data_IF_176016088125
#
_entry.id   IF_176016088125
#
_cell.length_a   1.000
_cell.length_b   1.000
_cell.length_c   1.000
_cell.angle_alpha   90.00
_cell.angle_beta   90.00
_cell.angle_gamma   90.00
#
_symmetry.space_group_name_H-M   'P 1'
#
loop_
_entity.id
_entity.type
_entity.pdbx_description
1 polymer ?
#
# COMPACT_ATOMS: atom_id res chain seq x y z
N UNK A 1 15.93 18.42 -0.83
CA UNK A 1 16.54 16.56 -0.83
C UNK A 1 15.58 15.94 -1.16
N UNK A 2 15.20 15.33 -2.14
CA UNK A 2 14.79 14.00 -2.90
C UNK A 2 14.90 13.06 -2.05
N UNK A 3 14.17 13.25 -0.97
CA UNK A 3 13.76 11.18 -0.64
C UNK A 3 12.94 10.80 -1.72
N UNK A 4 13.90 10.24 -2.25
CA UNK A 4 13.19 8.93 -2.65
C UNK A 4 12.76 7.74 -1.73
N UNK A 5 11.76 7.67 -0.86
CA UNK A 5 11.64 6.67 -0.38
C UNK A 5 11.27 5.18 -0.78
N UNK A 6 12.43 4.58 -1.28
CA UNK A 6 11.92 3.34 -1.96
C UNK A 6 10.46 2.52 -0.72
N UNK A 7 9.63 2.66 -0.86
CA UNK A 7 9.01 1.96 0.24
C UNK A 7 8.74 0.87 -0.22
N UNK A 8 8.98 -0.23 0.68
CA UNK A 8 9.41 -1.71 0.41
C UNK A 8 7.70 -2.00 0.09
N UNK A 9 8.03 -2.39 -1.09
CA UNK A 9 6.67 -2.94 -1.41
C UNK A 9 7.19 -4.83 -1.58
N UNK A 10 5.97 -5.02 -0.80
CA UNK A 10 6.12 -7.18 -0.16
C UNK A 10 5.33 -7.57 -0.59
N UNK A 11 5.42 -8.71 -1.59
CA UNK A 11 4.42 -9.71 -1.77
C UNK A 11 4.79 -10.94 -0.44
N UNK A 12 3.24 -10.91 -0.08
CA UNK A 12 2.86 -12.09 0.85
C UNK A 12 1.81 -13.02 0.41
N UNK A 13 2.07 -13.96 1.18
CA UNK A 13 0.95 -15.19 1.27
C UNK A 13 0.72 -15.63 -0.14
N UNK A 14 1.92 -15.82 -1.12
CA UNK A 14 1.41 -16.87 -2.48
C UNK A 14 1.23 -17.77 -2.14
N UNK A 15 -0.21 -18.22 -3.00
CA UNK A 15 -0.58 -19.61 -3.12
C UNK A 15 -0.93 -20.03 -4.49
N UNK A 16 -0.63 -20.08 -5.05
CA UNK A 16 -1.27 -21.46 -6.76
C UNK A 16 -2.06 -22.60 -6.37
N UNK A 17 -2.71 -22.45 -7.19
CA UNK A 17 -4.00 -23.53 -7.20
C UNK A 17 -3.50 -24.73 -7.42
N UNK A 18 -2.42 -24.49 -8.19
CA UNK A 18 -1.52 -25.51 -9.22
C UNK A 18 -0.39 -25.27 -9.83
N UNK A 19 1.16 -26.14 -9.31
CA UNK A 19 2.50 -25.87 -9.96
C UNK A 19 2.35 -26.17 -11.36
N UNK A 20 1.50 -27.02 -11.71
CA UNK A 20 1.79 -27.28 -12.83
C UNK A 20 0.69 -27.25 -13.93
N UNK A 21 0.53 -26.53 -15.17
CA UNK A 21 -0.53 -26.75 -16.20
C UNK A 21 -0.74 -27.23 -17.74
N UNK A 22 -1.34 -27.73 -18.30
CA UNK A 22 -1.33 -28.10 -19.36
C UNK A 22 -1.64 -27.18 -20.61
N UNK A 23 -1.10 -26.73 -21.28
CA UNK A 23 -1.92 -26.26 -22.65
C UNK A 23 -3.17 -25.63 -22.51
N UNK A 24 -3.57 -24.47 -22.38
CA UNK A 24 -5.21 -24.03 -22.80
C UNK A 24 -5.79 -24.12 -21.48
N UNK A 25 -4.88 -24.76 -20.57
CA UNK A 25 -5.69 -24.18 -19.22
C UNK A 25 -5.12 -23.07 -17.95
N UNK A 26 -6.35 -22.43 -17.77
CA UNK A 26 -6.47 -21.47 -16.62
C UNK A 26 -5.81 -21.66 -15.32
N UNK A 27 -5.05 -21.16 -14.79
CA UNK A 27 -4.57 -20.58 -13.18
C UNK A 27 -4.92 -19.68 -12.72
N UNK A 28 -5.11 -19.94 -11.19
CA UNK A 28 -6.05 -19.01 -10.39
C UNK A 28 -4.24 -18.80 -9.16
N UNK A 29 -3.48 -17.75 -9.24
CA UNK A 29 -2.85 -16.92 -8.39
C UNK A 29 -3.55 -16.18 -7.17
N UNK A 30 -3.29 -16.45 -6.10
CA UNK A 30 -3.33 -15.34 -4.95
C UNK A 30 -2.29 -15.25 -4.59
N UNK A 31 -2.36 -13.84 -3.86
CA UNK A 31 -1.19 -13.38 -3.12
C UNK A 31 -1.48 -12.02 -2.88
N UNK A 32 -0.68 -11.35 -1.58
CA UNK A 32 -1.23 -10.07 -0.66
C UNK A 32 0.27 -9.51 -1.14
N UNK A 33 -0.30 -8.01 -1.21
CA UNK A 33 0.40 -7.00 -1.52
C UNK A 33 0.50 -5.85 -0.14
N UNK A 34 1.58 -5.64 0.25
CA UNK A 34 1.50 -5.05 1.44
C UNK A 34 2.56 -3.83 0.92
N UNK A 35 2.12 -2.69 1.65
CA UNK A 35 3.05 -1.49 1.01
C UNK A 35 3.05 -0.95 2.64
N UNK A 36 4.05 0.37 2.93
CA UNK A 36 3.73 1.17 3.82
C UNK A 36 4.04 2.59 3.18
N UNK A 37 2.26 2.69 3.54
CA UNK A 37 1.88 4.09 2.61
C UNK A 37 2.61 5.03 4.34
N UNK A 38 3.61 5.64 3.74
CA UNK A 38 3.95 6.95 4.80
C UNK A 38 2.57 7.95 3.89
N UNK A 39 2.07 8.20 4.80
CA UNK A 39 1.21 9.46 4.30
C UNK A 39 1.55 10.88 4.54
N UNK A 40 2.23 11.47 4.07
CA UNK A 40 2.21 13.06 3.47
C UNK A 40 1.69 13.55 5.46
N UNK A 41 2.30 13.82 6.57
CA UNK A 41 2.07 14.24 7.79
C UNK A 41 1.91 15.82 7.70
N UNK A 42 1.34 16.16 6.13
CA UNK A 42 0.98 17.52 6.15
C UNK A 42 -0.27 17.74 6.27
N UNK A 43 -1.01 17.15 6.54
CA UNK A 43 -2.75 16.77 6.42
C UNK A 43 -3.43 18.48 7.37
N UNK A 44 -3.79 19.23 7.50
CA UNK A 44 -3.11 20.80 7.24
C UNK A 44 -3.47 20.92 9.33
N UNK A 45 -2.11 21.56 9.84
CA UNK A 45 -2.78 22.74 10.58
C UNK A 45 -3.08 23.92 9.94
N UNK A 46 -3.79 23.80 9.54
CA UNK A 46 -4.74 25.32 9.08
C UNK A 46 -5.68 25.29 10.16
N UNK A 47 -5.15 26.31 11.02
CA UNK A 47 -5.79 27.20 11.59
C UNK A 47 -6.31 26.80 13.45
N UNK A 48 -5.87 27.42 14.53
CA UNK A 48 -6.85 27.01 15.64
C UNK A 48 -7.61 28.21 15.56
N UNK A 49 -8.93 27.48 15.51
CA UNK A 49 -10.12 28.34 15.91
C UNK A 49 -10.14 29.07 17.33
N UNK A 50 -9.13 29.60 17.29
CA UNK A 50 -9.49 30.66 18.49
C UNK A 50 -10.19 31.66 18.85
N UNK A 51 -11.68 31.39 18.54
CA UNK A 51 -13.00 32.02 19.01
C UNK A 51 -12.91 32.18 20.31
N UNK A 52 -11.72 33.40 20.78
CA UNK A 52 -12.37 33.54 22.52
C UNK A 52 -13.67 34.47 22.27
N UNK A 53 -14.82 33.69 22.75
CA UNK A 53 -15.98 34.72 23.10
C UNK A 53 -15.67 36.14 23.89
N UNK A 54 -15.92 37.44 23.37
CA UNK A 54 -16.46 38.42 23.84
C UNK A 54 -17.94 39.09 23.52
#
# INVERSE_FOLDING_TARGET
>A
MDMCVNKAIEIKNVQAEKTVVETGEKIRIQFEVWYETDYPFDYPYDYPITSIRK
#
